data_IF_943579735261
#
_entry.id   IF_943579735261
#
_cell.length_a   1.000
_cell.length_b   1.000
_cell.length_c   1.000
_cell.angle_alpha   90.00
_cell.angle_beta   90.00
_cell.angle_gamma   90.00
#
_symmetry.space_group_name_H-M   'P 1'
#
loop_
_entity.id
_entity.type
_entity.pdbx_description
1 polymer ?
#
# COMPACT_ATOMS: atom_id res chain seq x y z
N UNK A 1 11.05 -16.63 -3.86
CA UNK A 1 9.93 -15.48 -4.68
C UNK A 1 9.23 -15.09 -3.55
N UNK A 2 9.41 -13.33 -3.75
CA UNK A 2 8.47 -12.26 -2.86
C UNK A 2 7.66 -11.76 -3.85
N UNK A 3 6.25 -11.87 -3.37
CA UNK A 3 5.42 -10.61 -3.74
C UNK A 3 4.73 -10.05 -3.17
N UNK A 4 5.09 -8.49 -3.33
CA UNK A 4 5.10 -7.48 -2.64
C UNK A 4 2.86 -6.60 -2.95
N UNK A 5 2.37 -6.72 -2.29
CA UNK A 5 0.97 -6.38 -2.21
C UNK A 5 0.69 -4.78 -1.07
N UNK A 6 0.23 -3.92 -1.98
CA UNK A 6 0.29 -2.45 -1.57
C UNK A 6 -1.93 -2.46 -0.80
N UNK A 7 -1.73 -1.77 -0.15
CA UNK A 7 -2.94 -1.50 0.48
C UNK A 7 -3.26 -0.21 0.85
N UNK A 8 -4.21 0.21 0.40
CA UNK A 8 -4.72 1.55 1.04
C UNK A 8 -5.98 2.02 2.35
N UNK A 9 -6.38 0.30 2.60
CA UNK A 9 -7.53 -0.09 3.39
C UNK A 9 -8.76 0.01 2.43
N UNK A 10 -9.06 0.23 1.26
CA UNK A 10 -10.38 0.77 0.42
C UNK A 10 -10.48 -1.30 0.25
N UNK A 11 -11.93 -1.55 -0.05
CA UNK A 11 -12.39 -2.28 -0.56
C UNK A 11 -11.72 -3.25 -1.83
N UNK A 12 -11.09 -2.23 -2.83
CA UNK A 12 -10.61 -2.85 -3.92
C UNK A 12 -9.17 -2.87 -3.47
N UNK A 13 -8.32 -2.31 -2.37
CA UNK A 13 -7.15 -3.15 -1.79
C UNK A 13 -7.40 -4.46 -1.49
N UNK A 14 -8.68 -4.57 -0.62
CA UNK A 14 -8.82 -5.97 -0.01
C UNK A 14 -8.89 -7.29 -0.68
N UNK A 15 -9.43 -7.14 -1.86
CA UNK A 15 -9.44 -7.76 -3.31
C UNK A 15 -7.92 -8.07 -3.68
N UNK A 16 -6.91 -7.14 -4.22
CA UNK A 16 -6.02 -6.86 -4.33
C UNK A 16 -5.05 -7.88 -3.53
N UNK A 17 -5.23 -7.85 -1.82
CA UNK A 17 -4.69 -8.94 -1.23
C UNK A 17 -5.12 -10.25 -1.06
N UNK A 18 -6.50 -10.47 -1.32
CA UNK A 18 -6.75 -12.13 -1.82
C UNK A 18 -5.91 -12.50 -2.80
N UNK A 19 -5.97 -11.87 -3.92
CA UNK A 19 -5.38 -12.03 -5.06
C UNK A 19 -3.69 -12.28 -4.83
N UNK A 20 -3.39 -11.52 -3.81
CA UNK A 20 -2.05 -11.85 -3.78
C UNK A 20 -1.55 -12.51 -2.92
N UNK A 21 -2.51 -13.52 -2.05
CA UNK A 21 -2.27 -14.26 -0.98
C UNK A 21 -2.97 -15.37 -2.17
N UNK A 22 -3.76 -15.99 -3.06
CA UNK A 22 -3.67 -16.32 -3.79
C UNK A 22 -2.27 -16.65 -4.70
N UNK A 23 -2.02 -15.74 -4.97
CA UNK A 23 -0.86 -16.06 -6.12
C UNK A 23 0.73 -16.60 -5.11
N UNK A 24 0.66 -15.93 -4.15
CA UNK A 24 1.73 -16.55 -3.16
C UNK A 24 1.89 -17.88 -2.90
N UNK A 25 0.19 -18.37 -2.65
CA UNK A 25 0.22 -19.27 -2.37
C UNK A 25 0.95 -21.02 -3.40
N UNK A 26 0.14 -20.62 -4.56
CA UNK A 26 -0.32 -21.22 -5.63
C UNK A 26 1.57 -21.16 -6.59
N UNK A 27 1.95 -19.84 -5.98
CA UNK A 27 3.50 -19.81 -6.41
C UNK A 27 4.67 -20.58 -5.32
N UNK A 28 4.41 -20.80 -4.21
CA UNK A 28 5.05 -20.88 -3.11
C UNK A 28 6.08 -19.95 -2.69
N UNK A 29 5.56 -18.35 -2.52
CA UNK A 29 6.36 -17.14 -2.46
C UNK A 29 5.90 -16.70 -1.34
N UNK A 30 6.64 -15.65 -0.50
CA UNK A 30 6.70 -14.70 0.53
C UNK A 30 5.75 -13.36 0.11
N UNK A 31 4.91 -13.08 1.32
CA UNK A 31 4.37 -11.64 0.91
C UNK A 31 4.83 -10.59 1.66
N UNK A 32 4.74 -9.73 0.86
CA UNK A 32 4.95 -8.13 1.72
C UNK A 32 4.07 -7.62 1.57
N UNK A 33 3.71 -6.73 2.90
CA UNK A 33 1.85 -6.35 2.28
C UNK A 33 2.87 -4.65 3.05
N UNK A 34 2.23 -3.89 2.25
CA UNK A 34 2.96 -2.21 2.68
C UNK A 34 1.90 -1.53 2.41
N UNK A 35 1.81 -0.22 3.23
CA UNK A 35 1.07 1.07 3.34
C UNK A 35 1.62 1.92 3.52
N UNK A 36 1.68 2.67 2.07
CA UNK A 36 2.18 4.13 2.74
C UNK A 36 1.69 5.21 3.40
N UNK A 37 1.96 5.82 4.49
CA UNK A 37 1.29 6.91 5.28
C UNK A 37 1.52 8.17 4.66
N UNK A 38 0.73 9.42 5.05
CA UNK A 38 1.02 10.22 5.02
C UNK A 38 2.05 11.24 5.78
N UNK A 39 3.02 12.29 5.16
CA UNK A 39 3.50 13.09 6.15
C UNK A 39 3.14 14.14 6.71
N UNK A 40 2.86 14.73 7.84
CA UNK A 40 2.43 16.46 8.43
C UNK A 40 2.53 17.07 7.17
N UNK A 41 4.03 17.24 6.83
CA UNK A 41 4.47 18.38 5.82
C UNK A 41 3.53 18.25 4.21
N UNK A 42 3.36 16.90 4.22
CA UNK A 42 2.48 16.73 2.69
C UNK A 42 1.10 16.91 2.64
N UNK A 43 0.24 17.02 4.34
CA UNK A 43 -1.00 17.19 4.17
C UNK A 43 -2.15 18.55 4.08
N UNK A 44 -1.01 19.92 3.77
CA UNK A 44 -1.63 20.40 3.31
C UNK A 44 -1.81 21.58 4.51
N UNK A 45 -1.53 20.63 6.18
CA UNK A 45 -2.09 21.52 7.53
C UNK A 45 -0.79 22.36 8.24
N UNK A 46 0.77 21.97 7.54
CA UNK A 46 1.46 22.86 7.66
C UNK A 46 1.37 24.53 7.02
N UNK A 47 0.64 24.46 6.04
CA UNK A 47 0.98 25.38 5.58
C UNK A 47 -0.23 27.00 5.62
N UNK A 48 -1.30 26.09 6.43
CA UNK A 48 -2.49 27.26 7.35
C UNK A 48 -2.20 27.26 8.84
N UNK A 49 -1.81 28.99 8.62
CA UNK A 49 -1.49 29.38 9.73
C UNK A 49 -2.92 29.42 10.53
N UNK A 50 -3.53 28.99 10.80
CA UNK A 50 -4.20 28.26 11.78
C UNK A 50 -4.33 28.40 12.96
N UNK A 51 -4.82 28.83 14.23
CA UNK A 51 -4.80 28.34 15.33
C UNK A 51 -5.42 26.80 15.97
N UNK A 52 -6.17 26.12 14.80
CA UNK A 52 -6.17 24.43 14.92
C UNK A 52 -4.64 23.84 14.49
N UNK A 53 -3.96 24.38 14.33
CA UNK A 53 -2.64 23.47 14.02
C UNK A 53 -2.68 22.04 14.39
N UNK A 54 -3.08 21.01 14.03
CA UNK A 54 -3.07 19.58 14.38
C UNK A 54 -2.00 19.39 15.27
N UNK A 55 -1.34 19.14 16.04
CA UNK A 55 -0.24 18.61 17.05
C UNK A 55 0.85 17.68 15.95
N UNK A 56 1.57 17.76 15.28
CA UNK A 56 1.96 16.90 14.63
C UNK A 56 2.08 15.25 15.06
N UNK A 57 2.31 15.37 16.46
CA UNK A 57 2.55 13.97 17.12
C UNK A 57 1.32 13.35 17.25
N UNK A 58 -0.10 13.96 17.31
CA UNK A 58 -1.46 13.44 17.27
C UNK A 58 -1.41 13.15 15.72
N UNK A 59 -1.54 13.32 14.66
CA UNK A 59 -1.41 13.17 13.67
C UNK A 59 -0.85 12.20 12.91
N UNK A 60 0.79 11.97 13.55
CA UNK A 60 1.34 11.04 13.37
C UNK A 60 0.98 9.58 14.17
N UNK A 61 0.47 9.74 15.03
CA UNK A 61 -0.27 8.75 16.15
C UNK A 61 -1.24 7.99 14.81
N UNK A 62 -2.35 9.02 14.79
CA UNK A 62 -3.52 8.69 14.19
C UNK A 62 -3.17 7.71 12.44
N UNK A 63 -1.90 8.47 11.95
CA UNK A 63 -1.90 7.91 10.64
C UNK A 63 -1.01 6.85 11.09
N UNK A 64 -0.45 6.10 11.63
CA UNK A 64 0.00 5.04 12.06
C UNK A 64 -1.16 3.73 12.57
N UNK A 65 -2.03 4.38 13.48
CA UNK A 65 -3.02 3.68 13.86
C UNK A 65 -3.80 2.86 12.91
N UNK A 66 -4.36 4.21 11.86
CA UNK A 66 -4.99 3.30 10.04
C UNK A 66 -3.93 2.45 9.45
N UNK A 67 -2.60 2.91 9.70
CA UNK A 67 -1.91 1.96 8.84
C UNK A 67 -1.71 0.62 9.47
N UNK A 68 -1.57 0.35 10.90
CA UNK A 68 -1.64 -0.53 11.55
C UNK A 68 -2.86 -1.48 10.74
N UNK A 69 -4.22 -1.07 11.26
CA UNK A 69 -5.49 -1.74 10.89
C UNK A 69 -5.42 -2.06 9.57
N UNK A 70 -5.20 -1.13 8.23
CA UNK A 70 -4.41 -1.70 6.66
C UNK A 70 -3.80 -3.25 6.87
N UNK A 71 -2.74 -3.01 7.44
CA UNK A 71 -1.38 -3.76 7.60
C UNK A 71 -2.06 -5.34 8.26
N UNK A 72 -2.95 -5.01 9.11
CA UNK A 72 -3.80 -6.52 9.79
C UNK A 72 -4.53 -6.53 8.83
N UNK A 73 -4.70 -6.46 7.73
CA UNK A 73 -6.07 -7.71 6.51
C UNK A 73 -5.25 -8.09 5.51
N UNK A 74 -3.60 -7.31 5.70
CA UNK A 74 -2.52 -8.58 5.24
C UNK A 74 -2.47 -9.75 5.61
N UNK A 75 -2.07 -9.32 7.23
CA UNK A 75 -1.61 -10.30 8.20
C UNK A 75 -2.59 -11.32 8.31
N UNK A 76 -4.47 -10.98 8.36
CA UNK A 76 -5.03 -12.19 8.62
C UNK A 76 -5.00 -13.16 7.31
N UNK A 77 -5.18 -12.25 6.22
CA UNK A 77 -5.28 -13.44 4.81
C UNK A 77 -4.21 -14.22 4.41
N UNK A 78 -2.42 -13.41 4.82
CA UNK A 78 -1.71 -14.41 5.19
C UNK A 78 -1.65 -15.86 5.82
N UNK A 79 -1.80 -15.19 7.30
CA UNK A 79 -2.26 -15.99 8.27
C UNK A 79 -2.84 -16.98 8.17
N UNK A 80 -4.25 -16.78 7.55
CA UNK A 80 -5.73 -17.86 6.89
C UNK A 80 -4.70 -18.91 6.43
N UNK A 81 -4.01 -18.20 4.89
CA UNK A 81 -3.70 -19.08 3.63
C UNK A 81 -2.19 -20.04 4.24
N UNK A 82 -1.56 -19.82 5.36
CA UNK A 82 -0.57 -20.68 5.36
C UNK A 82 1.19 -19.81 4.82
N UNK A 83 0.64 -18.75 4.45
CA UNK A 83 2.00 -17.79 3.94
C UNK A 83 2.52 -17.30 4.41
N UNK A 84 4.45 -17.55 4.51
CA UNK A 84 5.08 -16.48 5.27
C UNK A 84 4.51 -14.68 4.64
N UNK A 85 5.13 -14.38 5.73
CA UNK A 85 4.97 -12.72 5.74
C UNK A 85 5.38 -11.87 5.95
N UNK A 86 5.95 -10.51 5.73
CA UNK A 86 6.67 -9.33 6.27
C UNK A 86 5.60 -8.26 6.32
N UNK A 87 5.78 -7.09 6.91
CA UNK A 87 4.37 -5.95 6.89
C UNK A 87 5.44 -4.43 6.99
N UNK A 88 4.93 -4.07 6.03
CA UNK A 88 5.89 -2.86 6.08
C UNK A 88 5.05 -1.31 5.94
N UNK A 89 5.26 -0.08 6.66
CA UNK A 89 4.82 1.06 7.11
C UNK A 89 5.91 1.76 6.44
N UNK A 90 5.78 2.31 5.39
CA UNK A 90 6.49 4.09 4.45
C UNK A 90 5.67 5.11 4.74
N UNK A 91 6.74 5.71 5.06
CA UNK A 91 6.29 7.51 5.11
C UNK A 91 7.06 8.78 4.12
N UNK A 92 7.82 7.09 2.91
CA UNK A 92 7.95 7.71 1.92
C UNK A 92 6.84 8.44 0.85
N UNK A 93 7.14 9.87 0.20
CA UNK A 93 6.50 10.20 -0.24
C UNK A 93 6.80 10.45 -1.63
N UNK A 94 6.18 11.02 -3.18
CA UNK A 94 4.76 10.37 -2.94
C UNK A 94 4.68 8.70 -3.08
N UNK A 95 3.21 8.28 -2.86
CA UNK A 95 2.89 6.41 -1.93
C UNK A 95 3.41 5.66 -3.68
N UNK A 96 3.43 5.59 -4.81
CA UNK A 96 3.56 5.19 -5.82
C UNK A 96 5.50 4.75 -5.66
N UNK A 97 6.35 5.58 -5.43
CA UNK A 97 7.89 6.01 -4.73
C UNK A 97 7.75 4.52 -3.54
N UNK A 98 7.13 5.07 -2.84
CA UNK A 98 7.34 3.83 -1.83
C UNK A 98 7.00 2.79 -2.27
N UNK A 99 6.05 2.49 -2.95
CA UNK A 99 5.56 1.14 -3.59
C UNK A 99 6.52 0.55 -4.44
N UNK A 100 7.35 1.22 -5.25
CA UNK A 100 8.00 0.85 -5.85
C UNK A 100 9.83 0.36 -4.91
N UNK A 101 10.47 1.10 -4.29
CA UNK A 101 11.33 1.40 -3.53
C UNK A 101 11.17 0.63 -2.50
N UNK A 102 9.71 -0.10 -1.87
CA UNK A 102 9.91 -1.49 -1.33
C UNK A 102 9.99 -2.62 -1.40
N UNK A 103 9.25 -2.79 -2.94
CA UNK A 103 9.20 -3.69 -4.12
C UNK A 103 10.85 -3.93 -4.32
N UNK A 104 11.85 -2.83 -4.57
CA UNK A 104 12.98 -3.11 -4.70
C UNK A 104 13.88 -3.47 -3.56
N UNK A 105 13.93 -3.02 -2.03
CA UNK A 105 14.25 -3.40 -1.23
C UNK A 105 14.28 -4.62 -0.48
N UNK A 106 13.08 -5.20 -0.98
CA UNK A 106 12.63 -6.65 -0.37
C UNK A 106 12.73 -7.47 -1.01
N UNK A 107 13.30 -7.10 -2.59
CA UNK A 107 13.56 -8.23 -3.90
C UNK A 107 12.05 -8.89 -4.04
N UNK A 108 11.00 -7.96 -4.47
CA UNK A 108 10.27 -8.79 -5.09
C UNK A 108 10.14 -9.16 -6.45
N UNK A 109 9.64 -10.22 -6.71
CA UNK A 109 9.78 -9.82 -8.13
C UNK A 109 8.34 -9.45 -9.28
N UNK A 110 6.79 -9.47 -7.77
CA UNK A 110 6.07 -9.13 -8.65
C UNK A 110 5.52 -7.66 -7.51
N UNK A 111 4.78 -6.80 -8.27
CA UNK A 111 3.54 -5.89 -7.40
C UNK A 111 2.25 -6.53 -7.63
N UNK A 112 1.18 -6.60 -6.85
CA UNK A 112 -0.30 -6.53 -6.29
C UNK A 112 -0.93 -5.54 -6.23
N UNK A 113 -1.43 -4.68 -6.83
CA UNK A 113 -2.02 -3.48 -6.22
C UNK A 113 -3.45 -2.99 -7.03
N UNK A 114 -4.76 -2.50 -5.93
CA UNK A 114 -5.80 -1.72 -6.68
C UNK A 114 -5.79 -0.95 -7.92
N UNK A 115 -6.56 -1.32 -9.04
CA UNK A 115 -6.51 -0.04 -9.84
C UNK A 115 -6.91 1.01 -9.50
N UNK A 116 -7.06 1.36 -8.42
CA UNK A 116 -7.56 2.75 -8.34
C UNK A 116 -7.58 3.36 -6.29
N UNK A 117 -7.74 3.61 -5.85
CA UNK A 117 -7.30 4.07 -4.07
C UNK A 117 -9.02 4.53 -3.94
N UNK A 118 -8.92 5.29 -2.52
CA UNK A 118 -10.24 5.59 -1.86
C UNK A 118 -11.35 6.34 -2.56
N UNK A 119 -10.15 7.43 -2.92
CA UNK A 119 -10.95 8.60 -4.24
C UNK A 119 -11.48 8.58 -5.22
N UNK A 120 -11.41 6.77 -5.45
CA UNK A 120 -12.58 6.20 -6.53
C UNK A 120 -13.05 6.74 -7.72
N UNK A 121 -12.18 7.64 -8.74
CA UNK A 121 -13.40 8.30 -9.94
C UNK A 121 -13.42 6.82 -11.13
N UNK A 122 -14.89 6.39 -10.84
CA UNK A 122 -15.27 5.72 -11.98
C UNK A 122 -14.16 4.28 -12.42
N UNK A 123 -15.04 3.09 -12.43
CA UNK A 123 -14.16 1.95 -12.96
C UNK A 123 -13.52 2.03 -14.03
N UNK A 124 -13.42 2.93 -14.84
CA UNK A 124 -12.54 3.23 -16.36
C UNK A 124 -11.41 3.72 -16.14
N UNK A 125 -10.79 4.52 -15.04
CA UNK A 125 -9.90 4.98 -15.25
C UNK A 125 -9.16 4.44 -14.15
N UNK A 126 -7.50 4.47 -14.57
CA UNK A 126 -6.53 3.69 -13.18
C UNK A 126 -5.81 5.10 -12.72
N UNK A 127 -6.00 4.89 -10.92
CA UNK A 127 -5.55 5.95 -10.35
C UNK A 127 -4.01 6.18 -10.82
N UNK A 128 -4.16 7.19 -10.03
CA UNK A 128 -3.13 8.04 -10.68
C UNK A 128 -1.63 7.61 -10.00
N UNK A 129 -1.57 7.09 -8.77
CA UNK A 129 -0.52 5.95 -8.03
C UNK A 129 0.04 5.15 -8.99
N UNK A 130 -1.19 4.17 -9.34
CA UNK A 130 -1.41 3.05 -9.80
C UNK A 130 -0.41 2.95 -11.69
N UNK A 131 -0.77 4.30 -12.08
CA UNK A 131 -0.96 4.73 -13.00
C UNK A 131 1.00 5.39 -13.46
N UNK A 132 1.25 5.85 -12.50
CA UNK A 132 3.15 6.12 -11.97
C UNK A 132 4.01 4.76 -11.39
N UNK A 133 2.52 3.69 -10.75
CA UNK A 133 4.18 2.43 -10.35
C UNK A 133 4.41 1.93 -12.04
N UNK A 134 3.40 1.60 -12.57
CA UNK A 134 3.21 0.94 -14.20
C UNK A 134 4.71 1.83 -15.04
N UNK A 135 4.46 3.32 -14.47
CA UNK A 135 5.02 3.75 -15.63
C UNK A 135 6.45 4.01 -15.24
N UNK A 136 6.97 3.92 -13.87
CA UNK A 136 7.98 4.31 -12.83
C UNK A 136 8.90 2.30 -12.81
N UNK A 137 8.13 1.90 -12.30
CA UNK A 137 8.47 0.97 -11.67
C UNK A 137 8.96 0.13 -13.17
N UNK A 138 10.09 -1.10 -12.21
CA UNK A 138 10.64 -2.30 -12.79
C UNK A 138 10.86 -3.27 -12.81
N UNK A 139 9.65 -3.81 -11.85
CA UNK A 139 9.01 -5.25 -11.85
C UNK A 139 7.54 -5.25 -11.94
N UNK A 140 6.89 -6.41 -12.99
CA UNK A 140 5.70 -7.14 -13.41
C UNK A 140 4.68 -6.49 -12.41
N UNK A 141 3.82 -6.06 -12.45
CA UNK A 141 2.55 -5.01 -11.62
C UNK A 141 1.48 -6.12 -12.37
N UNK A 142 0.51 -6.47 -11.33
CA UNK A 142 -0.32 -7.12 -11.30
C UNK A 142 -1.84 -6.08 -11.02
N UNK A 143 -2.23 -5.47 -11.53
CA UNK A 143 -3.85 -4.43 -11.17
C UNK A 143 -4.94 -5.30 -11.18
N UNK A 144 -5.74 -5.12 -10.31
CA UNK A 144 -6.72 -5.59 -9.81
C UNK A 144 -8.09 -4.64 -9.76
N UNK A 145 -9.20 -4.99 -10.25
CA UNK A 145 -10.65 -4.58 -10.50
C UNK A 145 -11.84 -4.84 -9.98
#
# INVERSE_FOLDING_TARGET
MKILVSTDGSALSDKAIATAVELAAALQAGLIGMTAVGSYAYSGYADYGSEEARDETVFDSEQAAAANDRLAAVERAATAAGIGYELVMSRISPPWQAIIDCARVNDCQMIVMASHGRSGLGALVLGSETQKVLAHGDRPVLVVR
#
